data_IF_845533502513
#
_entry.id   IF_845533502513
#
_cell.length_a   1.000
_cell.length_b   1.000
_cell.length_c   1.000
_cell.angle_alpha   90.00
_cell.angle_beta   90.00
_cell.angle_gamma   90.00
#
_symmetry.space_group_name_H-M   'P 1'
#
loop_
_entity.id
_entity.type
_entity.pdbx_description
1 polymer ?
#
# COMPACT_ATOMS: atom_id res chain seq x y z
N UNK A 1 -21.46 -0.53 0.04
CA UNK A 1 -20.01 -1.16 0.67
C UNK A 1 -19.79 -0.58 1.15
N UNK A 2 -19.45 -1.19 2.57
CA UNK A 2 -18.48 -0.23 3.81
C UNK A 2 -17.43 0.44 3.53
N UNK A 3 -17.00 1.04 3.41
CA UNK A 3 -15.10 1.19 3.66
C UNK A 3 -14.91 1.92 5.28
N UNK A 4 -13.44 1.54 5.54
CA UNK A 4 -12.96 1.37 6.77
C UNK A 4 -12.01 1.90 7.16
N UNK A 5 -11.90 3.07 7.55
CA UNK A 5 -10.59 3.78 7.89
C UNK A 5 -9.68 2.92 8.84
N UNK A 6 -8.55 3.24 8.59
CA UNK A 6 -7.48 2.49 9.02
C UNK A 6 -7.04 3.34 10.33
N UNK A 7 -6.90 2.67 11.36
CA UNK A 7 -6.61 3.48 12.83
C UNK A 7 -5.22 3.93 12.19
N UNK A 8 -4.74 5.39 13.23
CA UNK A 8 -3.33 6.37 12.73
C UNK A 8 -2.22 5.44 12.98
N UNK A 9 -2.89 4.56 14.66
CA UNK A 9 -1.71 3.65 15.00
C UNK A 9 -1.17 2.56 14.45
N UNK A 10 -1.70 1.97 13.37
CA UNK A 10 -1.57 0.88 12.73
C UNK A 10 -0.70 1.20 11.46
N UNK A 11 0.68 0.74 11.00
CA UNK A 11 1.78 1.16 10.44
C UNK A 11 1.45 0.44 9.02
N UNK A 12 1.02 1.24 7.97
CA UNK A 12 -0.07 1.47 6.53
C UNK A 12 1.84 2.29 5.81
N UNK A 13 1.88 2.28 4.92
CA UNK A 13 2.24 2.89 3.92
C UNK A 13 1.54 3.60 2.97
N UNK A 14 1.29 5.02 2.39
CA UNK A 14 0.65 5.73 2.04
C UNK A 14 1.01 4.99 0.71
N UNK A 15 -0.06 5.38 -0.42
CA UNK A 15 -0.35 4.22 -1.59
C UNK A 15 0.74 5.49 -2.19
N UNK A 16 2.04 4.41 -3.12
CA UNK A 16 2.68 5.03 -3.69
C UNK A 16 2.69 6.08 -5.47
N UNK A 17 1.24 5.90 -5.80
CA UNK A 17 0.90 6.80 -6.68
C UNK A 17 0.60 7.77 -6.24
N UNK A 18 -0.50 8.15 -5.24
CA UNK A 18 -1.00 9.77 -4.59
C UNK A 18 -1.31 10.08 -3.65
N UNK A 19 -0.33 9.08 -2.48
CA UNK A 19 0.14 9.22 -1.18
C UNK A 19 -0.86 9.28 0.13
N UNK A 20 -2.16 8.95 -0.67
CA UNK A 20 -3.20 8.89 0.44
C UNK A 20 -3.34 7.65 1.07
N UNK A 21 -3.63 7.64 2.26
CA UNK A 21 -3.58 6.36 3.45
C UNK A 21 -4.54 5.42 3.01
N UNK A 22 -4.56 3.83 2.76
CA UNK A 22 -5.09 2.92 2.41
C UNK A 22 -6.54 2.84 3.62
N UNK A 23 -7.96 2.18 2.75
CA UNK A 23 -8.68 1.89 3.37
C UNK A 23 -9.43 0.19 3.07
N UNK A 24 -10.10 -0.07 4.01
CA UNK A 24 -10.70 -1.73 4.18
C UNK A 24 -11.73 -1.70 3.47
N UNK A 25 -12.10 -2.06 2.67
CA UNK A 25 -13.34 -2.29 1.91
C UNK A 25 -13.90 -4.13 1.69
N UNK A 26 -15.10 -4.17 2.96
CA UNK A 26 -15.94 -5.14 2.76
C UNK A 26 -16.22 -5.73 1.74
N UNK A 27 -15.59 -7.08 0.91
CA UNK A 27 -16.38 -7.93 -0.10
C UNK A 27 -16.73 -9.26 0.07
N UNK A 28 -17.86 -9.71 -0.81
CA UNK A 28 -18.06 -10.76 -0.56
C UNK A 28 -17.15 -11.92 -0.54
N UNK A 29 -16.09 -11.60 -0.55
CA UNK A 29 -14.89 -13.09 -0.52
C UNK A 29 -13.71 -12.63 0.28
N UNK A 30 -14.24 -11.58 1.35
CA UNK A 30 -13.21 -11.08 2.58
C UNK A 30 -13.17 -9.42 2.66
N UNK A 31 -12.26 -9.10 2.98
CA UNK A 31 -11.28 -7.68 3.12
C UNK A 31 -10.52 -7.60 2.23
N UNK A 32 -10.62 -6.28 1.26
CA UNK A 32 -9.46 -5.75 0.36
C UNK A 32 -9.01 -4.41 1.17
N UNK A 33 -7.60 -4.15 0.89
CA UNK A 33 -7.27 -3.22 1.59
C UNK A 33 -6.36 -2.47 0.24
N UNK A 34 -7.49 -1.25 0.05
CA UNK A 34 -7.32 -0.74 -1.54
C UNK A 34 -6.58 0.82 -1.02
N UNK A 35 -6.41 1.56 -2.47
CA UNK A 35 -6.37 3.01 -1.95
C UNK A 35 -8.03 3.47 -2.41
N UNK A 36 -8.19 4.62 -1.38
CA UNK A 36 -9.49 5.27 -1.87
C UNK A 36 -9.37 6.05 -2.63
N UNK A 37 -8.42 6.66 -3.41
CA UNK A 37 -8.44 7.76 -4.10
C UNK A 37 -9.08 7.17 -5.79
N UNK A 38 -8.77 5.77 -6.06
CA UNK A 38 -8.53 5.28 -7.61
C UNK A 38 -8.53 3.86 -7.24
N UNK A 39 -9.43 2.86 -8.00
CA UNK A 39 -9.20 1.72 -7.87
C UNK A 39 -8.48 1.02 -9.07
N UNK A 40 -7.90 1.97 -9.99
CA UNK A 40 -6.75 1.16 -10.76
C UNK A 40 -5.43 1.33 -10.00
N UNK A 41 -5.45 2.21 -8.85
CA UNK A 41 -4.20 1.61 -8.03
C UNK A 41 -4.58 0.26 -7.32
N UNK A 42 -3.37 -0.03 -6.72
CA UNK A 42 -3.29 -1.29 -6.12
C UNK A 42 -4.28 -1.67 -4.93
N UNK A 43 -4.64 -2.99 -4.86
CA UNK A 43 -5.48 -3.35 -4.00
C UNK A 43 -4.71 -4.56 -3.47
N UNK A 44 -4.89 -5.34 -2.46
CA UNK A 44 -4.78 -6.60 -2.05
C UNK A 44 -5.80 -7.73 -2.74
N UNK A 45 -5.53 -8.76 -2.37
CA UNK A 45 -6.54 -10.19 -3.10
C UNK A 45 -7.39 -10.14 -1.76
N UNK A 46 -8.75 -10.15 -1.92
CA UNK A 46 -9.74 -10.51 -1.20
C UNK A 46 -9.66 -11.44 -0.23
N UNK A 47 -9.70 -11.55 1.12
CA UNK A 47 -9.51 -12.30 1.99
C UNK A 47 -9.53 -11.81 3.64
N UNK A 48 -8.14 -11.90 4.46
CA UNK A 48 -7.86 -11.56 5.38
C UNK A 48 -7.18 -9.70 5.35
N UNK A 49 -7.61 -9.33 6.23
CA UNK A 49 -7.07 -7.56 6.10
C UNK A 49 -5.63 -7.94 5.88
N UNK A 50 -4.59 -7.74 4.53
CA UNK A 50 -3.25 -7.77 4.61
C UNK A 50 -2.57 -6.09 4.61
N UNK A 51 -2.56 -5.41 5.08
CA UNK A 51 -1.73 -4.60 5.04
C UNK A 51 -0.45 -4.49 5.15
N UNK A 52 0.47 -5.93 5.14
CA UNK A 52 1.87 -6.04 4.98
C UNK A 52 1.85 -6.62 3.73
N UNK A 53 0.90 -6.90 2.59
CA UNK A 53 1.22 -7.42 1.52
C UNK A 53 0.77 -5.71 0.41
N UNK A 54 0.11 -4.57 1.25
CA UNK A 54 -0.28 -3.42 0.81
C UNK A 54 1.51 -2.43 1.00
N UNK A 55 1.88 -2.28 2.40
CA UNK A 55 3.24 -2.25 2.73
C UNK A 55 3.79 -2.57 1.83
N UNK A 56 4.25 -3.52 1.57
CA UNK A 56 5.52 -4.25 0.57
C UNK A 56 5.65 -3.78 -0.95
N UNK A 57 3.93 -3.67 -1.09
CA UNK A 57 3.60 -3.03 -3.26
C UNK A 57 4.03 -1.41 -2.77
N UNK A 58 3.37 -0.60 -1.83
CA UNK A 58 3.51 0.26 -1.24
C UNK A 58 4.94 1.49 -1.02
N UNK A 59 5.84 0.23 -0.07
CA UNK A 59 6.91 0.56 0.19
C UNK A 59 8.25 1.42 -0.87
N UNK A 60 7.92 2.34 -0.46
CA UNK A 60 9.10 3.28 -1.20
C UNK A 60 10.21 3.06 -0.71
N UNK A 61 11.19 2.51 -1.26
CA UNK A 61 12.32 2.11 -0.78
C UNK A 61 13.25 3.00 -0.33
N UNK A 62 13.43 3.61 0.59
CA UNK A 62 14.10 4.85 1.21
C UNK A 62 15.74 4.66 0.06
N UNK A 63 15.39 5.41 -1.04
CA UNK A 63 16.94 6.17 -1.89
C UNK A 63 17.75 6.24 -0.72
N UNK A 64 18.51 5.67 0.06
CA UNK A 64 19.54 5.79 0.46
C UNK A 64 20.29 6.27 -1.01
N UNK A 65 20.83 8.08 -0.83
CA UNK A 65 21.33 8.55 -2.09
C UNK A 65 22.15 7.63 -2.58
N UNK A 66 22.16 8.27 -4.11
CA UNK A 66 23.12 8.00 -5.02
C UNK A 66 24.48 6.69 -4.67
N UNK A 67 23.45 5.56 -6.02
CA UNK A 67 24.16 4.51 -6.01
C UNK A 67 25.53 5.08 -7.19
N UNK A 68 26.39 5.49 -6.99
CA UNK A 68 27.63 5.96 -7.47
C UNK A 68 28.09 4.62 -8.51
N UNK A 69 27.63 4.51 -9.60
CA UNK A 69 28.58 3.63 -10.41
C UNK A 69 29.93 3.78 -10.27
N UNK A 70 30.59 2.98 -9.90
CA UNK A 70 32.09 2.78 -9.78
C UNK A 70 32.01 1.65 -10.10
N UNK A 71 32.29 1.82 -11.95
CA UNK A 71 32.95 1.25 -13.21
C UNK A 71 34.36 0.78 -12.70
N UNK A 72 34.66 -0.57 -12.03
CA UNK A 72 36.31 -1.09 -11.71
C UNK A 72 36.18 -1.71 -13.35
N UNK A 73 37.49 -1.10 -13.26
CA UNK A 73 38.70 -0.97 -14.62
C UNK A 73 38.96 -2.62 -15.02
#
# INVERSE_FOLDING_TARGET
MSEFSIQPNIPCEPCKECGARPVIEQTRKGFVVKCPTSKKHFSTEPGMVNVEEWNRYNQTTPVIGNQIKIKAS
#
